data_IF_073164407435
#
_entry.id   IF_073164407435
#
_cell.length_a   1.000
_cell.length_b   1.000
_cell.length_c   1.000
_cell.angle_alpha   90.00
_cell.angle_beta   90.00
_cell.angle_gamma   90.00
#
_symmetry.space_group_name_H-M   'P 1'
#
loop_
_entity.id
_entity.type
_entity.pdbx_description
1 polymer ?
#
# COMPACT_ATOMS: atom_id res chain seq x y z
N UNK A 1 19.48 -15.06 41.82
CA UNK A 1 18.83 -14.29 40.47
C UNK A 1 18.63 -14.84 39.42
N UNK A 2 17.60 -14.93 38.87
CA UNK A 2 17.61 -15.41 37.35
C UNK A 2 18.27 -14.33 36.46
N UNK A 3 19.03 -14.66 35.68
CA UNK A 3 19.27 -14.06 34.52
C UNK A 3 18.88 -13.96 33.54
N UNK A 4 17.72 -12.97 33.03
CA UNK A 4 16.84 -13.00 31.91
C UNK A 4 17.81 -12.70 30.74
N UNK A 5 17.65 -13.87 29.94
CA UNK A 5 18.39 -13.92 28.31
C UNK A 5 17.87 -12.71 27.65
N UNK A 6 18.48 -11.56 27.47
CA UNK A 6 18.32 -10.44 26.57
C UNK A 6 18.70 -11.38 24.59
N UNK A 7 17.62 -12.25 24.69
CA UNK A 7 17.58 -12.41 22.93
C UNK A 7 16.22 -11.77 22.77
N UNK A 8 15.93 -10.58 22.47
CA UNK A 8 15.07 -9.89 21.57
C UNK A 8 15.64 -9.63 20.72
N UNK A 9 14.82 -10.83 19.30
CA UNK A 9 15.49 -9.93 18.23
C UNK A 9 15.04 -8.72 17.63
N UNK A 10 15.79 -7.89 17.11
CA UNK A 10 15.43 -6.64 16.49
C UNK A 10 14.18 -6.45 16.02
N UNK A 11 12.88 -5.24 16.01
CA UNK A 11 11.96 -5.83 15.64
C UNK A 11 11.71 -5.14 14.06
N UNK A 12 11.16 -6.03 13.77
CA UNK A 12 10.69 -6.01 12.27
C UNK A 12 10.14 -4.98 11.84
N UNK A 13 10.69 -4.47 10.86
CA UNK A 13 9.78 -3.17 10.33
C UNK A 13 8.86 -4.09 9.42
N UNK A 14 7.73 -4.12 10.25
CA UNK A 14 6.27 -4.27 9.32
C UNK A 14 6.14 -3.39 8.82
N UNK A 15 5.57 -3.30 7.57
CA UNK A 15 5.22 -1.94 6.72
C UNK A 15 4.29 -1.51 7.62
N UNK A 16 4.46 -0.67 8.72
CA UNK A 16 3.54 0.00 9.87
C UNK A 16 2.98 1.45 9.17
N UNK A 17 2.05 1.65 8.76
CA UNK A 17 1.18 2.44 8.57
C UNK A 17 0.34 2.21 7.65
N UNK A 18 -0.21 3.82 7.14
CA UNK A 18 -1.12 3.92 5.99
C UNK A 18 -0.43 3.85 4.66
N UNK A 19 0.76 3.00 4.86
CA UNK A 19 0.65 2.61 3.27
C UNK A 19 0.70 0.98 2.98
N UNK A 20 0.43 0.11 4.31
CA UNK A 20 -0.11 -1.58 4.13
C UNK A 20 -1.36 -1.54 3.15
N UNK A 21 -2.60 -0.42 3.63
CA UNK A 21 -3.47 -0.59 2.62
C UNK A 21 -3.72 -0.32 1.04
N UNK A 22 -2.23 0.30 0.76
CA UNK A 22 -1.82 0.52 -0.82
C UNK A 22 -1.77 -0.35 -1.62
N UNK A 23 -0.73 -1.82 -0.42
CA UNK A 23 -0.20 -2.85 -0.97
C UNK A 23 -1.74 -4.17 -1.54
N UNK A 24 -2.39 -3.99 -1.05
CA UNK A 24 -3.94 -4.46 -1.55
C UNK A 24 -4.32 -3.79 -2.90
N UNK A 25 -4.05 -2.32 -3.26
CA UNK A 25 -4.30 -1.85 -4.39
C UNK A 25 -3.82 -1.87 -6.27
N UNK A 26 -3.32 -3.16 -6.09
CA UNK A 26 -2.99 -3.98 -6.88
C UNK A 26 -3.72 -3.87 -8.39
N UNK A 27 -3.30 -3.17 -9.89
CA UNK A 27 -4.36 -2.74 -10.93
C UNK A 27 -4.62 -4.08 -11.29
N UNK A 28 -5.94 -3.96 -11.39
CA UNK A 28 -5.97 -5.66 -12.54
C UNK A 28 -5.51 -5.63 -13.39
N UNK A 29 -5.13 -6.62 -14.17
CA UNK A 29 -4.06 -6.95 -15.62
C UNK A 29 -5.17 -6.21 -16.71
N UNK A 30 -4.10 -6.03 -17.24
CA UNK A 30 -5.17 -5.40 -18.75
C UNK A 30 -5.90 -4.66 -18.73
N UNK A 31 -6.37 -4.26 -17.47
CA UNK A 31 -7.66 -2.91 -17.43
C UNK A 31 -6.58 -1.15 -17.28
N UNK A 32 -6.94 -0.60 -18.60
CA UNK A 32 -6.64 0.41 -18.58
C UNK A 32 -6.89 1.82 -17.35
N UNK A 33 -8.09 1.40 -17.02
CA UNK A 33 -8.25 2.37 -15.86
C UNK A 33 -7.47 2.18 -14.84
N UNK A 34 -7.42 0.77 -14.04
CA UNK A 34 -6.61 0.39 -12.94
C UNK A 34 -5.22 1.08 -13.13
N UNK A 35 -4.96 0.63 -14.35
CA UNK A 35 -3.21 1.01 -14.64
C UNK A 35 -2.93 2.59 -14.81
N UNK A 36 -4.01 3.91 -15.00
CA UNK A 36 -3.57 4.70 -15.34
C UNK A 36 -3.91 5.55 -13.56
N UNK A 37 -4.86 4.65 -12.97
CA UNK A 37 -4.73 4.90 -11.41
C UNK A 37 -3.73 4.31 -10.18
N UNK A 38 -3.03 3.67 -11.20
CA UNK A 38 -1.68 2.61 -10.24
C UNK A 38 -0.47 3.96 -10.92
N UNK A 39 -0.66 4.70 -11.83
CA UNK A 39 0.56 5.37 -12.16
C UNK A 39 0.32 6.81 -11.12
N UNK A 40 -0.61 7.35 -11.36
CA UNK A 40 -1.35 8.25 -10.32
C UNK A 40 -0.55 8.22 -8.77
N UNK A 41 -1.18 7.12 -8.07
CA UNK A 41 -0.72 6.59 -6.83
C UNK A 41 0.59 6.77 -6.74
N UNK A 42 1.24 5.95 -8.05
CA UNK A 42 3.13 6.22 -7.67
C UNK A 42 3.73 7.14 -7.83
N UNK A 43 3.63 8.14 -8.74
CA UNK A 43 3.79 10.02 -8.62
C UNK A 43 3.26 10.50 -6.89
N UNK A 44 2.15 10.30 -6.67
CA UNK A 44 1.92 10.98 -5.62
C UNK A 44 2.22 10.37 -4.27
N UNK A 45 2.51 9.34 -4.32
CA UNK A 45 3.56 8.50 -3.34
C UNK A 45 5.08 9.33 -3.53
N UNK A 46 5.09 9.27 -4.71
CA UNK A 46 6.59 9.96 -4.78
C UNK A 46 6.93 11.19 -4.18
N UNK A 47 5.40 12.36 -4.26
CA UNK A 47 5.84 13.57 -4.45
C UNK A 47 5.11 13.76 -2.57
N UNK A 48 4.93 12.94 -2.04
CA UNK A 48 4.97 12.83 -0.45
C UNK A 48 3.36 13.01 -0.34
N UNK A 49 2.23 13.04 -1.74
CA UNK A 49 1.03 13.18 -1.69
C UNK A 49 0.25 12.19 -1.13
N UNK A 50 0.20 11.50 0.17
CA UNK A 50 -0.01 10.76 1.01
C UNK A 50 -2.22 11.12 0.47
N UNK A 51 -2.47 11.63 0.91
CA UNK A 51 -3.93 12.23 0.71
C UNK A 51 -4.52 12.01 -1.11
N UNK A 52 -3.31 12.06 -2.11
CA UNK A 52 -3.58 12.15 -3.50
C UNK A 52 -3.51 10.29 -4.11
N UNK A 53 -2.42 9.79 -3.34
CA UNK A 53 -2.34 8.53 -3.36
C UNK A 53 -3.65 7.46 -2.30
N UNK A 54 -3.63 8.33 -1.57
CA UNK A 54 -4.95 7.26 -1.12
C UNK A 54 -6.41 7.54 -1.95
N UNK A 55 -6.48 8.55 -2.98
CA UNK A 55 -7.37 8.43 -3.76
C UNK A 55 -7.45 7.61 -4.82
N UNK A 56 -6.19 7.69 -5.39
CA UNK A 56 -5.86 6.75 -6.54
C UNK A 56 -5.77 5.36 -5.79
N UNK A 57 -5.72 4.65 -4.52
CA UNK A 57 -5.89 3.46 -4.04
C UNK A 57 -7.38 3.38 -4.03
N UNK A 58 -7.94 4.26 -3.69
CA UNK A 58 -9.47 4.10 -3.22
C UNK A 58 -10.21 3.67 -5.13
N UNK A 59 -9.66 4.59 -6.17
CA UNK A 59 -10.34 4.21 -7.21
C UNK A 59 -9.78 2.74 -7.72
N UNK A 60 -8.83 2.35 -7.61
CA UNK A 60 -8.50 1.20 -8.14
C UNK A 60 -8.88 0.15 -7.77
N UNK A 61 -9.43 0.29 -6.29
CA UNK A 61 -10.25 -0.63 -5.58
C UNK A 61 -11.36 -1.25 -5.51
N UNK A 62 -11.71 -0.04 -5.77
CA UNK A 62 -13.82 0.40 -6.43
C UNK A 62 -13.74 -0.17 -8.03
N UNK A 63 -12.92 -0.32 -8.94
CA UNK A 63 -13.13 -0.35 -10.03
C UNK A 63 -12.66 -1.92 -10.51
N UNK A 64 -11.51 -2.69 -9.32
CA UNK A 64 -11.21 -3.82 -9.73
C UNK A 64 -12.64 -4.81 -8.87
N UNK A 65 -13.22 -3.96 -8.09
CA UNK A 65 -14.32 -4.44 -7.99
C UNK A 65 -15.77 -5.40 -8.60
N UNK A 66 -15.66 -4.21 -9.71
CA UNK A 66 -16.50 -4.68 -11.16
C UNK A 66 -15.79 -5.21 -12.21
N UNK A 67 -14.39 -5.82 -11.84
CA UNK A 67 -14.37 -7.21 -12.89
C UNK A 67 -13.85 -8.85 -11.67
N UNK A 68 -14.53 -8.62 -10.50
CA UNK A 68 -15.41 -9.75 -9.81
C UNK A 68 -16.38 -10.62 -10.45
#
# INVERSE_FOLDING_TARGET
MPTHKTTQEPPIDLPMGFNAWLLDCAPVPGCATCQAEWRSLQAAEGAGGFGQAAKHAMKIRDHSGSHR
#
